data_IF_594469306864
#
_entry.id   IF_594469306864
#
_cell.length_a   1.000
_cell.length_b   1.000
_cell.length_c   1.000
_cell.angle_alpha   90.00
_cell.angle_beta   90.00
_cell.angle_gamma   90.00
#
_symmetry.space_group_name_H-M   'P 1'
#
loop_
_entity.id
_entity.type
_entity.pdbx_description
1 polymer ?
#
# COMPACT_ATOMS: atom_id res chain seq x y z
N UNK A 1 16.59 -20.79 -4.29
CA UNK A 1 16.61 -19.65 -4.43
C UNK A 1 16.31 -19.02 -3.02
N UNK A 2 16.85 -17.60 -2.64
CA UNK A 2 16.28 -17.02 -1.52
C UNK A 2 16.46 -15.33 -2.26
N UNK A 3 15.40 -15.15 -1.70
CA UNK A 3 14.79 -13.20 -2.17
C UNK A 3 13.57 -12.26 -1.13
N UNK A 4 14.15 -11.68 -0.78
CA UNK A 4 13.52 -10.02 -0.25
C UNK A 4 12.34 -9.96 -0.65
N UNK A 5 11.90 -10.44 -2.27
CA UNK A 5 10.67 -10.41 -2.94
C UNK A 5 10.54 -11.59 -3.84
N UNK A 6 9.33 -11.98 -4.19
CA UNK A 6 9.25 -13.29 -5.28
C UNK A 6 9.17 -12.79 -6.25
N UNK A 7 9.56 -11.89 -7.26
CA UNK A 7 10.00 -11.27 -8.12
C UNK A 7 11.42 -11.62 -8.34
N UNK A 8 12.52 -11.99 -7.51
CA UNK A 8 14.04 -12.63 -7.58
C UNK A 8 14.00 -14.03 -8.07
N UNK A 9 13.11 -14.80 -7.95
CA UNK A 9 12.57 -16.52 -8.05
C UNK A 9 11.22 -16.30 -9.26
N UNK A 10 10.50 -15.27 -9.33
CA UNK A 10 9.55 -16.02 -10.07
C UNK A 10 9.22 -16.47 -11.13
N UNK A 11 10.77 -16.32 -12.15
CA UNK A 11 11.22 -16.87 -13.46
C UNK A 11 11.50 -18.07 -13.71
N UNK A 12 11.60 -18.67 -12.51
CA UNK A 12 12.34 -19.98 -12.14
C UNK A 12 11.26 -21.14 -11.26
N UNK A 13 10.12 -20.24 -10.20
CA UNK A 13 9.32 -21.33 -9.77
C UNK A 13 8.08 -20.34 -9.57
N UNK A 14 7.04 -20.76 -9.47
CA UNK A 14 5.73 -20.52 -8.49
C UNK A 14 5.93 -20.70 -7.30
N UNK A 15 6.15 -21.95 -7.31
CA UNK A 15 6.20 -22.16 -5.55
C UNK A 15 7.41 -21.26 -4.32
N UNK A 16 6.52 -21.03 -3.11
CA UNK A 16 7.11 -19.87 -2.31
C UNK A 16 7.11 -20.31 -0.87
N UNK A 17 8.33 -20.15 0.23
CA UNK A 17 7.85 -20.35 1.41
C UNK A 17 8.39 -19.23 1.75
N UNK A 18 7.16 -18.66 2.88
CA UNK A 18 7.47 -16.94 3.49
C UNK A 18 7.62 -17.20 4.52
N UNK A 19 9.32 -17.03 5.22
CA UNK A 19 9.65 -16.75 6.31
C UNK A 19 9.11 -16.03 7.37
N UNK A 20 8.75 -16.64 8.62
CA UNK A 20 7.75 -15.93 9.90
C UNK A 20 9.14 -15.08 10.30
N UNK A 21 9.30 -14.14 11.07
CA UNK A 21 9.59 -13.49 12.17
C UNK A 21 10.45 -14.90 13.25
N UNK A 22 11.76 -14.80 13.40
CA UNK A 22 12.12 -15.59 14.52
C UNK A 22 12.75 -16.80 13.71
N UNK A 23 12.68 -16.65 12.23
CA UNK A 23 13.30 -18.32 11.81
C UNK A 23 14.00 -17.72 10.82
N UNK A 24 14.46 -18.94 10.44
CA UNK A 24 16.61 -18.73 9.75
C UNK A 24 15.79 -19.91 8.83
N UNK A 25 16.52 -19.83 7.75
CA UNK A 25 17.19 -21.19 7.14
C UNK A 25 18.51 -21.44 6.35
N UNK A 26 18.46 -22.42 6.61
CA UNK A 26 20.39 -22.86 6.38
C UNK A 26 20.02 -23.63 4.71
N UNK A 27 20.96 -22.93 3.84
CA UNK A 27 20.99 -23.76 2.41
C UNK A 27 22.35 -24.44 1.99
N UNK A 28 21.76 -25.72 2.32
CA UNK A 28 23.41 -26.43 1.65
C UNK A 28 23.10 -27.54 0.93
N UNK A 29 23.88 -27.94 -0.42
CA UNK A 29 23.87 -28.86 -1.26
C UNK A 29 22.43 -29.20 -2.27
N UNK A 30 21.92 -27.94 -2.31
CA UNK A 30 20.03 -28.13 -3.10
C UNK A 30 19.15 -28.33 -1.70
N UNK A 31 19.71 -28.71 -0.71
CA UNK A 31 18.76 -29.05 0.34
C UNK A 31 18.69 -27.19 1.12
N UNK A 32 17.40 -27.73 2.04
CA UNK A 32 17.00 -26.67 2.89
C UNK A 32 16.23 -26.91 4.19
N UNK A 33 16.54 -26.56 5.35
CA UNK A 33 15.99 -26.81 7.10
C UNK A 33 16.00 -25.30 6.87
N UNK A 34 14.49 -24.80 7.53
CA UNK A 34 14.14 -23.73 8.50
C UNK A 34 13.92 -24.43 9.96
N UNK A 35 14.60 -23.61 10.97
CA UNK A 35 14.64 -23.51 11.90
C UNK A 35 14.28 -21.93 13.12
N UNK A 36 14.00 -22.35 14.26
CA UNK A 36 13.69 -21.07 15.02
C UNK A 36 14.74 -21.11 15.76
N UNK A 37 14.53 -19.82 16.55
CA UNK A 37 15.68 -19.05 17.17
C UNK A 37 16.34 -20.48 18.20
N UNK A 38 15.83 -21.41 18.63
CA UNK A 38 15.90 -22.65 19.56
C UNK A 38 17.29 -23.37 18.40
N UNK A 39 17.15 -23.43 17.39
CA UNK A 39 17.55 -24.62 16.79
C UNK A 39 16.43 -26.23 16.44
N UNK A 40 15.17 -25.51 16.71
CA UNK A 40 14.54 -26.73 16.51
C UNK A 40 13.69 -26.46 14.70
N UNK A 41 13.92 -27.59 14.32
CA UNK A 41 13.08 -27.68 13.07
C UNK A 41 11.54 -26.81 12.75
N UNK A 42 11.10 -26.34 11.78
CA UNK A 42 9.64 -25.41 11.86
C UNK A 42 9.32 -26.07 10.79
N UNK A 43 8.24 -26.46 10.76
CA UNK A 43 7.10 -26.76 9.82
C UNK A 43 7.00 -25.59 8.80
N UNK A 44 6.85 -25.99 7.54
CA UNK A 44 6.44 -24.46 6.51
C UNK A 44 5.46 -25.04 4.98
N UNK A 45 4.64 -24.07 4.91
CA UNK A 45 4.22 -24.31 4.06
C UNK A 45 4.37 -24.13 2.72
N UNK A 46 3.90 -24.37 1.84
CA UNK A 46 4.63 -24.36 0.59
C UNK A 46 3.43 -23.03 -0.23
N UNK A 47 3.21 -21.94 -0.49
CA UNK A 47 2.29 -21.28 -1.30
C UNK A 47 2.45 -21.07 -2.57
N UNK A 48 1.55 -21.12 -3.46
CA UNK A 48 1.71 -20.69 -4.94
C UNK A 48 1.68 -19.33 -4.92
N UNK A 49 2.80 -18.68 -5.60
CA UNK A 49 2.52 -17.40 -6.20
C UNK A 49 1.38 -16.94 -7.30
N UNK A 50 1.08 -16.61 -7.76
CA UNK A 50 0.35 -16.25 -8.65
C UNK A 50 0.57 -15.63 -9.89
N UNK A 51 1.09 -16.22 -11.08
CA UNK A 51 1.31 -15.58 -12.37
C UNK A 51 0.95 -14.07 -12.57
N UNK A 52 -0.43 -13.52 -11.80
CA UNK A 52 -0.17 -11.86 -12.00
C UNK A 52 0.70 -11.18 -11.88
N UNK A 53 2.31 -11.93 -11.21
CA UNK A 53 3.24 -10.72 -11.68
C UNK A 53 3.99 -10.96 -12.71
N UNK A 54 3.20 -11.64 -14.26
CA UNK A 54 3.60 -11.37 -15.29
C UNK A 54 3.69 -9.88 -15.89
N UNK A 55 2.88 -9.06 -15.11
CA UNK A 55 2.74 -7.54 -15.28
C UNK A 55 4.62 -7.10 -14.83
N UNK A 56 5.22 -7.83 -14.05
CA UNK A 56 6.69 -7.63 -13.53
C UNK A 56 7.63 -7.30 -14.87
N UNK A 57 7.15 -8.25 -16.22
CA UNK A 57 8.12 -7.87 -17.50
C UNK A 57 8.00 -6.43 -17.74
N UNK A 58 9.12 -6.21 -18.07
CA UNK A 58 9.80 -4.69 -18.60
C UNK A 58 9.15 -4.90 -20.32
N UNK A 59 8.81 -5.86 -21.10
CA UNK A 59 7.97 -5.35 -22.36
C UNK A 59 9.70 -4.96 -22.99
N UNK A 60 9.22 -4.25 -24.37
CA UNK A 60 9.43 -3.05 -25.02
C UNK A 60 9.72 -1.98 -24.72
N UNK A 61 10.00 -1.86 -23.01
CA UNK A 61 10.12 -0.45 -22.69
C UNK A 61 11.65 -0.33 -22.45
N UNK A 62 12.42 1.01 -22.41
CA UNK A 62 13.91 0.86 -22.17
C UNK A 62 14.13 0.70 -20.34
N UNK A 63 13.16 1.17 -19.83
CA UNK A 63 12.88 1.13 -18.46
C UNK A 63 11.70 1.04 -17.85
N UNK A 64 11.79 0.32 -16.31
CA UNK A 64 10.56 -0.26 -15.82
C UNK A 64 9.26 1.43 -15.71
N UNK A 65 10.43 2.44 -15.22
CA UNK A 65 9.74 3.72 -14.84
C UNK A 65 8.83 4.14 -15.50
N UNK A 66 9.22 4.04 -16.93
CA UNK A 66 8.47 4.68 -18.15
C UNK A 66 7.95 3.24 -18.54
N UNK A 67 7.60 2.01 -18.48
CA UNK A 67 6.87 1.29 -18.31
C UNK A 67 5.80 1.74 -17.37
N UNK A 68 5.94 1.91 -16.21
CA UNK A 68 4.96 2.37 -15.47
C UNK A 68 4.06 3.43 -15.58
N UNK A 69 4.94 4.48 -15.96
CA UNK A 69 4.32 5.99 -16.56
C UNK A 69 3.02 5.91 -17.70
N UNK A 70 2.93 4.52 -18.51
CA UNK A 70 2.40 4.16 -19.31
C UNK A 70 1.29 3.32 -18.99
N UNK A 71 1.45 2.87 -17.98
CA UNK A 71 0.66 1.61 -17.41
C UNK A 71 -0.48 2.54 -16.39
N UNK A 72 -0.31 3.63 -16.13
CA UNK A 72 -1.02 4.70 -15.06
C UNK A 72 -2.48 5.01 -15.79
N UNK A 73 -2.98 4.92 -16.83
CA UNK A 73 -4.24 5.27 -17.66
C UNK A 73 -4.98 3.72 -16.98
N UNK A 74 -4.56 2.79 -17.11
CA UNK A 74 -4.92 1.44 -17.25
C UNK A 74 -5.67 1.25 -15.15
N UNK A 75 -4.41 1.98 -14.93
CA UNK A 75 -4.01 1.42 -13.36
C UNK A 75 -5.52 2.80 -12.93
N UNK A 76 -5.75 3.42 -13.11
CA UNK A 76 -6.68 4.53 -12.78
C UNK A 76 -8.14 4.04 -13.28
N UNK A 77 -8.74 2.89 -14.71
CA UNK A 77 -9.39 1.84 -14.91
C UNK A 77 -9.47 1.06 -14.11
N UNK A 78 -8.55 0.04 -13.73
CA UNK A 78 -8.70 -1.14 -12.75
C UNK A 78 -9.14 -0.45 -11.51
N UNK A 79 -8.41 0.57 -10.55
CA UNK A 79 -8.82 1.00 -9.72
C UNK A 79 -9.79 1.65 -9.06
N UNK A 80 -10.26 2.70 -10.12
CA UNK A 80 -11.42 3.30 -10.36
C UNK A 80 -12.42 2.46 -10.32
N UNK A 81 -12.60 1.25 -11.11
CA UNK A 81 -14.07 0.53 -11.45
C UNK A 81 -14.19 -0.81 -10.49
N UNK A 82 -13.11 -1.16 -9.41
CA UNK A 82 -13.51 -1.89 -8.52
C UNK A 82 -13.85 -1.28 -7.29
N UNK A 83 -14.75 -2.71 -7.17
CA UNK A 83 -15.15 -2.18 -5.46
C UNK A 83 -13.66 -2.53 -4.63
N UNK A 84 -13.60 -1.67 -3.42
CA UNK A 84 -12.00 -1.40 -2.60
C UNK A 84 -12.94 -2.07 -1.52
N UNK A 85 -12.19 -3.06 -0.90
CA UNK A 85 -12.85 -4.00 -0.39
C UNK A 85 -12.44 -3.20 1.34
N UNK A 86 -13.38 -3.32 2.16
CA UNK A 86 -13.25 -2.74 3.67
C UNK A 86 -13.71 -1.36 3.17
N UNK A 87 -14.01 -0.73 2.13
CA UNK A 87 -13.97 1.30 2.16
C UNK A 87 -15.36 1.33 2.64
N UNK A 88 -16.45 1.01 2.92
CA UNK A 88 -17.70 1.17 4.16
C UNK A 88 -17.31 1.45 5.75
N UNK A 89 -16.56 0.41 5.74
CA UNK A 89 -15.70 0.43 7.39
C UNK A 89 -15.16 1.31 7.62
N UNK A 90 -13.76 1.49 6.25
CA UNK A 90 -12.69 2.83 6.51
C UNK A 90 -14.09 3.91 6.70
N UNK A 91 -14.34 4.04 6.13
CA UNK A 91 -15.51 5.62 5.84
C UNK A 91 -16.02 5.72 7.56
N UNK A 92 -16.60 3.99 7.80
CA UNK A 92 -17.46 4.52 9.28
C UNK A 92 -16.08 5.19 10.17
N UNK A 93 -15.45 4.24 10.39
CA UNK A 93 -13.91 5.02 11.07
C UNK A 93 -13.48 6.30 11.10
N UNK A 94 -14.02 6.80 9.45
CA UNK A 94 -13.45 8.75 9.46
C UNK A 94 -14.74 9.13 9.72
N UNK A 95 -15.50 8.79 9.99
CA UNK A 95 -16.92 9.50 10.19
C UNK A 95 -17.17 10.24 11.80
N UNK A 96 -16.44 8.71 12.59
CA UNK A 96 -16.30 8.68 14.33
C UNK A 96 -15.35 9.09 14.70
N UNK A 97 -13.96 9.29 14.04
CA UNK A 97 -13.07 9.65 14.48
C UNK A 97 -12.50 10.89 15.08
N UNK A 98 -12.17 11.73 16.02
CA UNK A 98 -11.82 12.81 17.03
C UNK A 98 -10.98 13.32 16.03
N UNK A 99 -10.00 12.31 15.42
CA UNK A 99 -9.31 13.12 14.70
C UNK A 99 -8.87 12.18 13.81
N UNK A 100 -8.04 12.92 12.44
CA UNK A 100 -7.75 12.04 11.52
C UNK A 100 -6.36 12.06 11.33
N UNK A 101 -5.43 11.18 11.28
CA UNK A 101 -3.58 11.42 10.69
C UNK A 101 -3.60 10.68 9.55
N UNK A 102 -2.78 10.92 8.49
CA UNK A 102 -2.56 10.37 7.55
C UNK A 102 -1.07 10.37 7.51
N UNK A 103 -0.69 9.16 7.34
CA UNK A 103 1.25 8.83 7.10
C UNK A 103 1.40 8.33 5.99
N UNK A 104 2.83 8.63 5.97
CA UNK A 104 3.57 7.79 4.51
C UNK A 104 4.85 8.36 4.39
N UNK A 105 5.68 7.47 3.91
CA UNK A 105 6.77 7.76 3.39
C UNK A 105 6.81 8.63 1.87
N UNK A 106 8.21 9.71 1.74
CA UNK A 106 8.17 9.74 0.30
C UNK A 106 6.92 10.17 -0.66
N UNK A 107 7.09 9.42 -1.51
CA UNK A 107 5.72 9.65 -2.57
C UNK A 107 4.26 9.84 -1.97
N UNK A 108 4.32 8.56 -0.95
CA UNK A 108 2.94 8.14 -0.01
C UNK A 108 2.53 9.76 0.94
N UNK A 109 3.82 10.27 1.31
CA UNK A 109 3.36 11.42 2.20
C UNK A 109 2.88 12.43 1.32
N UNK A 110 3.05 12.74 0.28
CA UNK A 110 2.87 13.70 -1.11
C UNK A 110 1.24 13.42 -1.48
N UNK A 111 1.15 11.97 -1.23
CA UNK A 111 -0.44 11.52 -1.02
C UNK A 111 -1.39 12.01 -0.16
N UNK A 112 -0.48 12.18 1.23
CA UNK A 112 -1.31 12.47 2.48
C UNK A 112 -1.91 13.80 2.57
N UNK A 113 -0.50 14.63 1.73
CA UNK A 113 -0.81 15.90 1.82
C UNK A 113 -2.22 16.61 1.04
N UNK A 114 -2.39 15.67 -0.28
CA UNK A 114 -3.35 15.36 -1.32
C UNK A 114 -4.49 15.22 -0.50
N UNK A 115 -4.94 14.17 0.43
CA UNK A 115 -5.83 13.52 0.46
C UNK A 115 -6.14 14.87 2.13
N UNK A 116 -5.90 15.81 2.85
CA UNK A 116 -5.97 16.75 3.90
C UNK A 116 -6.89 17.71 2.98
N UNK A 117 -6.14 18.18 2.00
CA UNK A 117 -7.01 19.11 0.56
C UNK A 117 -8.12 18.72 0.33
N UNK A 118 -8.12 17.23 -0.38
CA UNK A 118 -9.44 16.65 -0.57
C UNK A 118 -10.32 16.75 0.43
N UNK A 119 -9.82 16.08 1.78
CA UNK A 119 -11.36 15.67 2.43
C UNK A 119 -11.55 17.24 3.35
N UNK A 120 -10.28 18.23 3.41
CA UNK A 120 -10.93 19.68 3.56
C UNK A 120 -11.79 20.31 2.84
N UNK A 121 -11.74 20.31 1.53
CA UNK A 121 -12.65 20.93 0.25
C UNK A 121 -13.97 19.97 0.03
N UNK A 122 -14.17 18.85 0.37
CA UNK A 122 -14.90 17.98 -0.32
C UNK A 122 -15.70 17.77 0.73
N UNK A 123 -15.23 17.05 1.73
CA UNK A 123 -16.08 16.60 2.95
C UNK A 123 -16.52 17.33 4.19
N UNK A 124 -15.09 18.71 4.01
CA UNK A 124 -15.21 19.63 5.50
C UNK A 124 -14.66 18.76 6.97
N UNK A 125 -14.02 17.93 6.53
CA UNK A 125 -13.26 17.00 7.39
C UNK A 125 -12.06 17.84 7.69
N UNK A 126 -11.46 18.26 8.86
CA UNK A 126 -10.09 18.34 8.94
C UNK A 126 -9.04 16.91 9.40
N UNK A 127 -7.64 17.30 8.40
CA UNK A 127 -6.89 15.84 9.00
C UNK A 127 -5.62 16.33 8.90
N UNK A 128 -4.58 15.56 9.56
CA UNK A 128 -3.11 15.87 10.08
C UNK A 128 -2.31 14.89 8.85
N UNK A 129 -1.45 15.85 8.15
CA UNK A 129 -0.46 14.93 7.26
C UNK A 129 0.59 14.94 8.10
N UNK A 130 1.25 13.54 8.81
CA UNK A 130 3.08 13.63 9.42
C UNK A 130 3.36 12.69 8.43
N UNK A 131 4.57 13.19 8.37
CA UNK A 131 5.82 11.74 7.47
C UNK A 131 5.82 11.26 7.99
N UNK A 132 5.93 9.95 8.00
CA UNK A 132 5.98 8.37 8.99
C UNK A 132 7.60 8.71 10.09
N UNK A 133 8.81 9.29 9.17
CA UNK A 133 9.48 9.25 9.86
C UNK A 133 9.58 9.98 11.35
N UNK A 134 8.76 10.76 11.24
CA UNK A 134 9.12 12.35 11.82
C UNK A 134 8.10 11.80 13.16
N UNK A 135 7.33 10.87 12.96
CA UNK A 135 6.53 10.66 14.14
C UNK A 135 6.73 9.90 15.22
N UNK A 136 7.66 9.06 15.17
CA UNK A 136 8.67 8.55 16.09
C UNK A 136 9.34 9.59 17.28
N UNK A 137 9.76 10.94 16.76
CA UNK A 137 10.47 12.01 17.52
C UNK A 137 9.29 12.60 18.19
N UNK A 138 8.13 12.48 17.99
CA UNK A 138 6.61 13.28 18.46
C UNK A 138 5.49 12.42 18.66
N UNK A 139 5.54 11.28 19.01
CA UNK A 139 4.47 10.55 19.23
C UNK A 139 2.87 11.05 20.13
N UNK A 140 3.52 12.08 20.99
CA UNK A 140 2.03 13.06 21.45
C UNK A 140 1.69 13.69 20.81
N UNK A 141 2.20 13.74 19.13
CA UNK A 141 1.19 14.44 18.21
C UNK A 141 -0.32 13.55 17.71
N UNK A 142 -0.30 12.06 17.68
CA UNK A 142 -1.35 11.27 18.12
C UNK A 142 -2.03 11.26 19.04
N UNK A 143 -3.19 11.54 19.41
CA UNK A 143 -4.70 11.52 20.25
C UNK A 143 -5.12 10.00 19.82
N UNK A 144 -5.92 9.87 21.01
CA UNK A 144 -6.58 8.28 21.27
C UNK A 144 -7.73 8.93 20.71
N UNK A 145 -8.54 7.80 20.50
CA UNK A 145 -10.21 8.12 19.59
C UNK A 145 -9.61 8.87 18.21
N UNK A 146 -8.76 8.48 17.58
CA UNK A 146 -8.59 8.63 16.22
C UNK A 146 -8.16 7.64 15.71
N UNK A 147 -8.23 7.98 14.41
CA UNK A 147 -8.05 7.57 12.89
C UNK A 147 -6.71 7.62 12.44
N UNK A 148 -5.17 6.75 12.34
CA UNK A 148 -4.51 6.69 11.00
C UNK A 148 -4.86 6.24 10.17
N UNK A 149 -4.77 7.22 8.49
CA UNK A 149 -4.55 6.44 7.47
C UNK A 149 -3.21 6.48 7.00
N UNK A 150 -2.87 5.04 7.21
CA UNK A 150 -1.02 4.45 7.04
C UNK A 150 -1.16 4.52 5.04
N UNK A 151 -0.31 4.69 4.35
CA UNK A 151 -0.60 4.51 3.25
C UNK A 151 1.32 4.56 2.84
N UNK A 152 1.45 3.23 2.13
CA UNK A 152 2.61 2.86 1.76
C UNK A 152 2.54 1.50 0.38
N UNK A 153 3.33 1.83 -0.73
CA UNK A 153 3.16 0.98 -1.86
C UNK A 153 3.50 -0.07 -1.64
N UNK A 154 4.68 -0.69 -0.69
CA UNK A 154 4.95 -2.27 -0.66
C UNK A 154 4.32 -2.41 0.73
N UNK A 155 4.19 -2.10 2.07
CA UNK A 155 3.55 -2.23 3.05
C UNK A 155 4.42 -2.46 4.05
N UNK A 156 6.02 -2.52 3.38
CA UNK A 156 6.93 -2.84 4.52
C UNK A 156 8.19 -1.55 4.44
N UNK A 157 7.25 -0.66 4.75
CA UNK A 157 8.49 0.57 5.05
C UNK A 157 8.52 0.79 6.90
N UNK A 158 9.81 0.69 7.13
CA UNK A 158 9.74 0.95 8.56
C UNK A 158 9.50 1.51 9.69
N UNK A 159 9.19 3.01 8.97
CA UNK A 159 8.84 4.40 9.29
C UNK A 159 7.30 4.54 9.76
N UNK A 160 6.68 3.58 8.61
CA UNK A 160 5.45 3.55 8.47
C UNK A 160 4.57 2.40 9.17
N UNK A 161 6.09 1.36 8.85
CA UNK A 161 5.11 0.76 10.67
C UNK A 161 5.66 0.68 11.84
N UNK A 162 6.43 1.44 12.03
CA UNK A 162 6.88 2.35 13.45
C UNK A 162 5.48 3.56 13.99
N UNK A 163 5.33 4.20 13.06
CA UNK A 163 4.05 5.34 13.02
C UNK A 163 2.60 4.17 13.09
N UNK A 164 2.41 3.19 13.23
CA UNK A 164 1.24 2.36 12.81
C UNK A 164 1.35 1.61 14.23
N UNK A 165 2.88 0.89 15.14
CA UNK A 165 3.76 0.56 15.82
C UNK A 165 2.83 1.82 17.27
N UNK A 166 3.11 2.81 17.01
CA UNK A 166 3.15 3.66 17.98
C UNK A 166 1.42 4.60 18.09
N UNK A 167 0.58 4.59 16.72
CA UNK A 167 -0.71 4.56 16.78
C UNK A 167 -1.98 3.26 17.61
N UNK A 168 -1.50 2.28 17.42
CA UNK A 168 -2.04 1.01 18.06
C UNK A 168 -2.00 1.24 19.67
N UNK A 169 -0.66 1.69 20.12
CA UNK A 169 -0.55 2.13 21.49
C UNK A 169 -1.29 2.85 22.39
N UNK A 170 -2.06 3.64 21.58
CA UNK A 170 -2.99 4.40 21.99
C UNK A 170 -4.33 4.29 21.77
N UNK A 171 -4.94 3.13 20.93
CA UNK A 171 -6.00 2.83 20.08
C UNK A 171 -6.43 3.43 19.35
N UNK A 172 -5.39 3.97 18.52
CA UNK A 172 -6.23 4.47 17.30
C UNK A 172 -6.47 3.28 16.12
N UNK A 173 -7.52 3.81 15.40
CA UNK A 173 -7.71 2.51 14.60
C UNK A 173 -6.79 3.38 13.39
N UNK A 174 -6.75 1.82 12.82
CA UNK A 174 -5.76 1.92 11.45
C UNK A 174 -6.09 1.63 10.41
N UNK A 175 -6.34 2.62 9.36
CA UNK A 175 -6.73 2.26 7.75
C UNK A 175 -5.46 2.00 6.74
N UNK A 176 -5.21 1.06 6.47
CA UNK A 176 -4.07 0.51 5.91
C UNK A 176 -4.32 0.75 4.52
N UNK A 177 -3.96 1.58 3.22
CA UNK A 177 -3.88 1.99 1.80
C UNK A 177 -2.58 1.14 1.23
N UNK A 178 -2.82 0.16 0.42
CA UNK A 178 -1.44 -0.83 0.38
C UNK A 178 -1.69 -1.20 -1.26
N UNK A 179 -0.57 -1.46 -1.68
CA UNK A 179 -0.32 -2.28 -3.14
C UNK A 179 0.26 -3.88 -2.68
N UNK A 180 0.50 -3.86 -1.82
CA UNK A 180 1.09 -5.52 -1.37
C UNK A 180 -0.04 -6.07 -0.36
N UNK A 181 -0.84 -7.39 -0.76
CA UNK A 181 -2.06 -6.95 0.50
C UNK A 181 -1.66 -8.16 1.30
N UNK A 182 -0.26 -8.63 1.21
CA UNK A 182 0.58 -9.94 2.02
C UNK A 182 1.47 -9.31 2.76
N UNK A 183 1.54 -7.91 2.63
CA UNK A 183 2.45 -7.32 3.26
C UNK A 183 2.49 -7.11 5.26
N UNK A 184 3.08 -6.59 5.79
CA UNK A 184 3.63 -6.92 7.11
C UNK A 184 2.18 -5.33 7.13
N UNK A 185 1.85 -4.28 6.88
CA UNK A 185 1.30 -3.30 7.10
C UNK A 185 -0.16 -3.56 6.98
N UNK A 186 -0.61 -4.63 5.72
CA UNK A 186 -2.18 -5.45 5.83
C UNK A 186 -2.24 -6.20 7.01
N UNK A 187 -1.31 -6.93 7.72
CA UNK A 187 -1.38 -7.65 9.10
C UNK A 187 -1.62 -6.69 10.00
N UNK A 188 -1.15 -5.66 9.94
CA UNK A 188 -1.23 -4.13 11.36
C UNK A 188 -2.49 -3.33 11.11
N UNK A 189 -3.14 -3.31 10.08
CA UNK A 189 -4.75 -2.60 9.78
C UNK A 189 -5.62 -2.97 10.44
N UNK A 190 -6.50 -2.31 10.82
CA UNK A 190 -7.97 -2.52 11.66
C UNK A 190 -8.49 -2.96 10.03
N UNK A 191 -8.79 -1.89 8.85
CA UNK A 191 -9.07 -1.76 7.72
C UNK A 191 -8.17 -1.91 6.35
N UNK A 192 -8.23 -2.88 5.65
CA UNK A 192 -6.31 -2.25 4.45
C UNK A 192 -7.66 -2.22 3.06
N UNK A 193 -7.14 -0.99 2.11
CA UNK A 193 -7.83 -0.99 1.21
C UNK A 193 -6.56 -0.98 0.36
N UNK A 194 -6.95 -2.01 -0.62
CA UNK A 194 -6.31 -2.40 -1.96
C UNK A 194 -5.72 -1.66 -3.22
N UNK A 195 -4.45 -0.81 -3.14
CA UNK A 195 -4.60 0.07 -4.87
C UNK A 195 -4.25 -0.68 -5.54
N UNK A 196 -4.07 -2.15 -5.78
CA UNK A 196 -4.89 -2.71 -6.82
C UNK A 196 -4.15 -1.93 -7.89
N UNK A 197 -2.56 -1.46 -8.16
CA UNK A 197 -2.22 -1.08 -9.61
C UNK A 197 -0.92 -2.06 -10.01
N UNK A 198 -0.82 -3.35 -9.41
CA UNK A 198 0.06 -4.57 -10.49
C UNK A 198 1.50 -3.93 -9.57
N UNK A 199 2.46 -5.08 -9.97
CA UNK A 199 4.13 -4.70 -9.32
C UNK A 199 4.18 -3.36 -10.11
N UNK A 200 4.98 -2.53 -8.85
CA UNK A 200 6.01 -1.38 -9.13
C UNK A 200 7.45 -1.65 -8.94
N UNK A 201 8.08 -2.02 -10.27
CA UNK A 201 9.53 -1.93 -9.48
C UNK A 201 10.49 -1.30 -10.12
N UNK A 202 10.03 0.24 -10.58
CA UNK A 202 10.71 1.30 -10.81
C UNK A 202 11.11 2.21 -9.30
N UNK A 203 12.50 2.47 -8.88
CA UNK A 203 12.81 3.38 -7.80
C UNK A 203 11.78 4.74 -7.15
N UNK A 204 11.06 5.29 -8.30
CA UNK A 204 10.32 6.31 -8.15
C UNK A 204 9.31 5.43 -8.72
N UNK A 205 7.98 6.05 -7.81
CA UNK A 205 6.84 5.95 -7.51
C UNK A 205 6.18 6.99 -9.03
N UNK A 206 5.52 6.09 -9.53
CA UNK A 206 4.97 6.56 -10.33
C UNK A 206 3.11 6.11 -10.28
N UNK A 207 2.69 4.71 -11.24
CA UNK A 207 1.37 4.51 -10.67
C UNK A 207 0.96 3.95 -9.53
N UNK A 208 1.70 3.32 -8.74
CA UNK A 208 1.02 3.40 -6.93
C UNK A 208 0.87 4.64 -6.96
N UNK A 209 1.34 5.82 -7.07
CA UNK A 209 1.01 7.49 -6.43
C UNK A 209 -0.59 7.65 -7.40
N UNK A 210 -0.51 7.07 -8.69
CA UNK A 210 -1.97 7.38 -8.98
C UNK A 210 -2.50 6.58 -8.49
N UNK A 211 -2.79 5.48 -8.03
CA UNK A 211 -3.57 4.33 -7.30
C UNK A 211 -3.64 5.26 -5.91
N UNK A 212 -2.62 5.47 -5.29
CA UNK A 212 -3.16 5.98 -3.83
C UNK A 212 -4.37 7.25 -3.85
N UNK A 213 -4.21 7.96 -4.96
CA UNK A 213 -4.83 8.92 -5.21
C UNK A 213 -6.43 8.51 -5.92
N UNK A 214 -5.91 7.53 -6.33
CA UNK A 214 -7.83 7.01 -6.87
C UNK A 214 -8.54 6.33 -5.06
N UNK A 215 -8.14 5.88 -4.84
CA UNK A 215 -8.27 5.18 -3.20
C UNK A 215 -8.74 6.47 -2.29
N UNK A 216 -7.95 7.27 -2.31
CA UNK A 216 -8.01 8.65 -1.23
C UNK A 216 -9.52 9.41 -1.89
N UNK A 217 -9.47 9.37 -2.80
CA UNK A 217 -10.98 9.69 -3.72
C UNK A 217 -12.07 8.83 -3.77
N UNK A 218 -11.95 7.93 -3.63
CA UNK A 218 -12.97 6.99 -3.59
C UNK A 218 -13.56 6.98 -2.26
N UNK A 219 -12.67 6.73 -1.30
CA UNK A 219 -12.88 7.63 0.70
C UNK A 219 -13.73 8.69 0.41
N UNK A 220 -13.44 10.03 -0.35
CA UNK A 220 -13.92 11.58 -0.43
C UNK A 220 -15.25 10.95 -0.84
N UNK A 221 -15.32 10.41 -2.46
CA UNK A 221 -16.59 9.84 -2.61
C UNK A 221 -18.12 9.30 -2.10
N UNK A 222 -17.22 8.33 -1.03
CA UNK A 222 -18.33 7.33 -0.25
C UNK A 222 -18.45 8.76 0.97
N UNK A 223 -17.64 9.42 1.48
CA UNK A 223 -18.09 10.66 2.30
C UNK A 223 -19.35 11.34 1.95
N UNK A 224 -19.12 11.93 0.74
CA UNK A 224 -19.97 13.09 0.09
C UNK A 224 -20.55 12.62 -1.32
N UNK A 225 -22.00 12.88 -1.01
CA UNK A 225 -23.03 12.49 -2.15
C UNK A 225 -22.81 13.41 -2.96
N UNK A 226 -21.94 14.36 -2.96
CA UNK A 226 -21.70 15.61 -4.57
C UNK A 226 -20.55 15.39 -5.17
N UNK A 227 -19.74 14.68 -4.94
CA UNK A 227 -18.57 13.84 -5.85
C UNK A 227 -18.90 13.13 -6.59
N UNK A 228 -18.82 13.22 -7.91
CA UNK A 228 -18.61 12.15 -8.78
C UNK A 228 -17.57 12.24 -9.97
N UNK A 229 -16.31 11.36 -10.07
CA UNK A 229 -15.21 10.70 -10.72
C UNK A 229 -15.62 10.16 -11.86
N UNK A 230 -15.40 10.79 -13.06
CA UNK A 230 -15.68 9.96 -14.06
C UNK A 230 -13.68 9.42 -14.01
N UNK A 231 -13.80 8.09 -14.15
CA UNK A 231 -12.15 7.05 -14.56
C UNK A 231 -12.31 7.45 -15.63
N UNK A 232 -12.59 7.16 -16.68
CA UNK A 232 -12.77 6.86 -17.86
C UNK A 232 -12.14 7.98 -18.54
N UNK A 233 -12.85 9.47 -18.35
CA UNK A 233 -12.33 10.35 -18.70
C UNK A 233 -11.18 11.31 -18.19
N UNK A 234 -10.81 10.23 -16.55
CA UNK A 234 -9.06 10.96 -15.98
C UNK A 234 -8.56 9.95 -16.88
N UNK A 235 -8.92 8.78 -17.36
CA UNK A 235 -7.61 7.80 -17.87
C UNK A 235 -7.26 8.22 -19.22
N UNK A 236 -8.64 8.74 -19.93
CA UNK A 236 -8.19 9.37 -21.13
C UNK A 236 -7.54 10.65 -21.17
N UNK A 237 -7.65 11.43 -20.28
CA UNK A 237 -6.86 12.88 -20.21
C UNK A 237 -5.13 12.66 -19.78
N UNK A 238 -5.13 11.37 -18.89
CA UNK A 238 -4.00 11.27 -18.90
C UNK A 238 -2.95 10.18 -19.80
N UNK A 239 -3.80 9.29 -20.74
CA UNK A 239 -2.94 9.34 -21.93
C UNK A 239 -2.90 9.78 -22.94
N UNK A 240 -3.77 10.80 -23.09
CA UNK A 240 -3.34 11.75 -24.26
C UNK A 240 -2.15 12.81 -23.82
N UNK A 241 -2.27 13.32 -21.94
CA UNK A 241 -0.72 13.54 -21.50
C UNK A 241 0.19 13.02 -21.62
N UNK A 242 0.59 11.79 -21.83
CA UNK A 242 1.22 10.50 -21.89
C UNK A 242 2.17 10.98 -23.31
N UNK A 243 1.11 10.98 -24.31
CA UNK A 243 1.24 10.29 -25.56
C UNK A 243 2.10 12.18 -26.26
N UNK A 244 1.96 13.16 -25.63
CA UNK A 244 2.43 14.05 -26.30
C UNK A 244 3.30 14.85 -25.12
#
# INVERSE_FOLDING_TARGET
FLSSDVLGFIEYTDNAIYMKSGNFVILENNEFQILDFNGEKVKHEITKVSKEFGDAYKGDYAHFTLKEIYEQPSVILKAGERTVEGLEEAVEYIKNAKNIYITGSGTSYNSALIAKQILSKYVKIKSEPIIASELQFAPETIEEDSVLIAISQSGESADVLEAVRIAKKINCKIISIVNLLTSSLTRKGDVVLGMNCGPEIGVAATKSFTAQLIVLYKIVQKLSENITINFEEFSESISKMIEN
#
